data_IF_527532400384
#
_entry.id   IF_527532400384
#
_cell.length_a   1.000
_cell.length_b   1.000
_cell.length_c   1.000
_cell.angle_alpha   90.00
_cell.angle_beta   90.00
_cell.angle_gamma   90.00
#
_symmetry.space_group_name_H-M   'P 1'
#
loop_
_entity.id
_entity.type
_entity.pdbx_description
1 polymer ?
#
# COMPACT_ATOMS: atom_id res chain seq x y z
N UNK A 1 -6.77 18.68 -23.05
CA UNK A 1 -6.89 17.25 -22.41
C UNK A 1 -7.14 17.87 -20.74
N UNK A 2 -7.61 17.94 -20.11
CA UNK A 2 -7.97 18.53 -19.05
C UNK A 2 -7.96 17.15 -18.22
N UNK A 3 -6.53 17.08 -17.28
CA UNK A 3 -6.80 16.11 -16.14
C UNK A 3 -7.06 16.77 -15.18
N UNK A 4 -8.36 15.63 -14.61
CA UNK A 4 -9.09 15.91 -13.42
C UNK A 4 -7.93 15.39 -12.40
N UNK A 5 -7.58 15.65 -10.87
CA UNK A 5 -7.19 15.31 -9.88
C UNK A 5 -7.88 15.17 -8.59
N UNK A 6 -8.40 14.15 -8.86
CA UNK A 6 -9.33 13.28 -7.46
C UNK A 6 -8.68 13.29 -6.18
N UNK A 7 -8.45 13.96 -4.93
CA UNK A 7 -7.71 13.39 -3.57
C UNK A 7 -8.46 13.26 -2.36
N UNK A 8 -8.86 12.19 -1.93
CA UNK A 8 -9.35 12.22 -1.18
C UNK A 8 -8.79 12.50 -0.08
N UNK A 9 -9.80 13.70 0.77
CA UNK A 9 -9.37 14.39 1.67
C UNK A 9 -10.16 14.33 3.42
N UNK A 10 -10.71 13.30 3.50
CA UNK A 10 -12.09 13.03 4.53
C UNK A 10 -12.92 12.13 4.66
N UNK A 11 -13.10 11.81 5.49
CA UNK A 11 -14.01 10.39 5.42
C UNK A 11 -15.44 11.07 6.63
N UNK A 12 -16.91 11.00 6.33
CA UNK A 12 -17.80 10.97 7.56
C UNK A 12 -18.15 9.44 8.15
N UNK A 13 -17.33 8.64 8.21
CA UNK A 13 -16.78 7.55 9.40
C UNK A 13 -16.15 7.60 10.63
N UNK A 14 -17.22 7.56 11.28
CA UNK A 14 -16.17 7.76 12.72
C UNK A 14 -15.48 6.76 13.35
N UNK A 15 -14.14 7.24 13.28
CA UNK A 15 -12.97 6.96 14.45
C UNK A 15 -13.30 6.70 15.69
N UNK A 16 -13.58 5.25 15.96
CA UNK A 16 -14.16 5.01 17.11
C UNK A 16 -13.04 4.67 18.36
N UNK A 17 -11.95 4.24 17.36
CA UNK A 17 -10.80 3.61 18.47
C UNK A 17 -9.49 4.28 17.64
N UNK A 18 -8.43 4.32 18.21
CA UNK A 18 -7.43 4.51 18.27
C UNK A 18 -6.69 3.39 16.60
N UNK A 19 -6.51 4.09 15.39
CA UNK A 19 -5.74 3.25 14.33
C UNK A 19 -4.10 2.93 14.62
N UNK A 20 -3.96 2.12 15.50
CA UNK A 20 -1.94 1.82 15.59
C UNK A 20 -1.70 1.17 14.73
N UNK A 21 -2.34 0.06 14.11
CA UNK A 21 -1.73 -0.61 13.03
C UNK A 21 -1.53 -0.32 11.88
N UNK A 22 -2.62 1.16 11.50
CA UNK A 22 -2.38 2.15 10.43
C UNK A 22 -1.31 2.68 10.52
N UNK A 23 -1.10 3.51 11.62
CA UNK A 23 0.03 4.57 11.99
C UNK A 23 1.17 3.44 12.23
N UNK A 24 1.24 2.46 12.86
CA UNK A 24 2.22 1.60 12.20
C UNK A 24 2.89 1.23 11.00
N UNK A 25 1.97 0.72 9.91
CA UNK A 25 2.45 0.56 8.76
C UNK A 25 2.90 1.67 8.06
N UNK A 26 2.16 3.11 8.75
CA UNK A 26 2.62 4.20 8.06
C UNK A 26 4.34 4.85 8.09
N UNK A 27 4.65 4.70 9.47
CA UNK A 27 5.57 4.51 10.10
C UNK A 27 6.80 3.97 9.54
N UNK A 28 6.59 2.75 9.57
CA UNK A 28 7.33 1.63 8.81
C UNK A 28 7.71 2.05 7.04
N UNK A 29 6.78 2.29 6.75
CA UNK A 29 6.87 2.74 5.08
C UNK A 29 8.10 4.07 4.84
N UNK A 30 7.42 4.82 5.89
CA UNK A 30 8.37 5.74 5.61
C UNK A 30 9.78 5.92 6.30
N UNK A 31 10.33 4.93 7.35
CA UNK A 31 11.24 4.96 7.94
C UNK A 31 11.83 4.18 6.92
N UNK A 32 11.61 3.03 6.54
CA UNK A 32 12.11 2.17 5.50
C UNK A 32 12.80 3.04 4.02
N UNK A 33 11.84 4.09 3.65
CA UNK A 33 12.22 4.91 2.36
C UNK A 33 13.28 5.88 2.69
N UNK A 34 13.13 6.47 3.67
CA UNK A 34 13.93 7.65 3.83
C UNK A 34 15.56 6.46 4.46
N UNK A 35 15.64 5.25 4.90
CA UNK A 35 17.06 4.51 5.29
C UNK A 35 17.10 4.57 4.03
N UNK A 36 16.33 3.67 3.34
CA UNK A 36 16.74 3.48 1.44
C UNK A 36 17.24 4.51 0.77
N UNK A 37 16.58 5.82 0.86
CA UNK A 37 17.26 7.04 -0.14
C UNK A 37 18.38 7.74 0.55
N UNK A 38 18.41 7.51 1.69
CA UNK A 38 20.19 8.13 2.55
C UNK A 38 20.36 7.38 2.88
N UNK A 39 20.61 5.97 2.24
CA UNK A 39 21.46 4.73 2.82
C UNK A 39 23.08 5.35 1.99
N UNK A 40 23.94 5.49 3.29
CA UNK A 40 25.82 5.43 2.50
C UNK A 40 26.10 4.03 1.44
N UNK A 41 26.82 5.06 0.65
CA UNK A 41 27.59 4.20 -0.26
C UNK A 41 28.45 3.26 0.27
N UNK A 42 28.44 1.96 -0.03
CA UNK A 42 28.75 0.57 0.53
C UNK A 42 28.38 0.40 1.42
N UNK A 43 27.26 0.93 1.87
CA UNK A 43 26.78 0.01 3.03
C UNK A 43 25.94 -1.26 2.56
N UNK A 44 26.13 -2.31 3.76
CA UNK A 44 26.21 -3.79 3.76
C UNK A 44 24.53 -4.39 3.74
N UNK A 45 23.84 -3.61 4.29
CA UNK A 45 22.39 -4.05 4.28
C UNK A 45 21.59 -3.53 3.02
N UNK A 46 20.89 -4.39 2.08
CA UNK A 46 20.51 -4.49 1.05
C UNK A 46 19.10 -5.11 1.05
N UNK A 47 17.86 -3.70 0.56
CA UNK A 47 16.58 -3.67 0.55
C UNK A 47 16.35 -4.44 -0.66
N UNK A 48 17.33 -5.08 -1.94
CA UNK A 48 16.89 -6.03 -2.93
C UNK A 48 16.15 -7.31 -2.48
N UNK A 49 16.58 -7.97 -1.06
CA UNK A 49 15.75 -9.13 -0.69
C UNK A 49 14.60 -8.74 -0.28
N UNK A 50 13.87 -7.50 -0.01
CA UNK A 50 12.82 -8.08 0.08
C UNK A 50 11.85 -7.14 -0.72
N UNK A 51 12.57 -6.94 -2.09
CA UNK A 51 11.38 -6.77 -3.28
C UNK A 51 10.94 -8.11 -4.03
N UNK A 52 9.50 -7.82 -4.24
CA UNK A 52 8.94 -9.46 -4.84
C UNK A 52 9.60 -9.06 -6.39
N UNK A 53 9.73 -10.12 -6.67
CA UNK A 53 10.29 -10.25 -7.86
C UNK A 53 9.44 -11.41 -8.44
N UNK A 54 8.47 -11.17 -9.67
CA UNK A 54 7.52 -12.16 -10.28
C UNK A 54 8.44 -13.52 -10.77
N UNK A 55 9.18 -13.06 -11.44
CA UNK A 55 9.90 -14.08 -12.20
C UNK A 55 10.83 -15.01 -11.19
N UNK A 56 11.12 -15.13 -10.02
CA UNK A 56 11.60 -15.36 -8.72
C UNK A 56 10.59 -15.73 -7.40
N UNK A 57 9.58 -15.71 -7.58
CA UNK A 57 8.73 -15.53 -6.32
C UNK A 57 9.01 -15.95 -5.27
N UNK A 58 9.42 -14.88 -4.37
CA UNK A 58 9.99 -15.73 -2.84
C UNK A 58 8.76 -15.42 -1.92
N UNK A 59 7.74 -16.06 -0.94
CA UNK A 59 6.41 -16.53 -0.46
C UNK A 59 6.56 -14.94 0.48
N UNK A 60 8.31 -15.01 1.45
CA UNK A 60 8.34 -13.36 2.62
C UNK A 60 8.13 -12.20 1.61
N UNK A 61 8.42 -11.93 0.59
CA UNK A 61 8.51 -10.94 -0.62
C UNK A 61 7.28 -10.64 -0.86
N UNK A 62 6.27 -11.48 -1.08
CA UNK A 62 4.72 -11.29 -1.60
C UNK A 62 4.02 -10.32 -0.02
N UNK A 63 4.87 -10.22 0.93
CA UNK A 63 4.39 -9.47 2.05
C UNK A 63 5.34 -8.20 2.53
N UNK A 64 6.26 -8.46 2.27
CA UNK A 64 7.78 -7.11 2.82
C UNK A 64 7.33 -6.32 1.47
N UNK A 65 7.60 -6.56 0.37
CA UNK A 65 7.41 -5.33 -0.64
C UNK A 65 6.22 -4.25 -0.53
N UNK A 66 5.37 -4.61 0.47
CA UNK A 66 4.46 -3.59 0.26
C UNK A 66 5.16 -2.26 1.64
N UNK A 67 6.05 -2.44 2.12
CA UNK A 67 6.52 -1.95 2.71
C UNK A 67 7.80 -0.35 2.05
N UNK A 68 7.86 -1.15 0.71
CA UNK A 68 8.87 -0.54 0.15
C UNK A 68 8.71 0.60 -0.80
N UNK A 69 9.10 1.59 -1.23
CA UNK A 69 8.66 2.64 -1.98
C UNK A 69 10.34 3.39 -2.87
N UNK A 70 9.55 3.68 -4.10
CA UNK A 70 10.57 4.44 -4.91
C UNK A 70 10.99 5.94 -4.86
N UNK A 71 9.58 6.61 -4.85
CA UNK A 71 9.97 7.91 -4.89
C UNK A 71 9.16 8.43 -3.92
N UNK A 72 8.84 9.46 -3.56
CA UNK A 72 8.11 10.45 -2.16
C UNK A 72 6.47 11.16 -2.89
N UNK A 73 6.20 10.93 -4.02
CA UNK A 73 4.96 10.34 -4.96
C UNK A 73 4.27 9.25 -4.53
N UNK A 74 5.30 8.22 -4.97
CA UNK A 74 4.56 7.07 -4.76
C UNK A 74 4.06 6.98 -3.31
N UNK A 75 5.01 7.27 -2.14
CA UNK A 75 4.74 6.82 -0.85
C UNK A 75 3.56 8.02 -0.63
N UNK A 76 3.42 8.58 -0.70
CA UNK A 76 2.54 9.97 -0.20
C UNK A 76 1.46 9.44 -0.93
N UNK A 77 1.08 9.47 -1.76
CA UNK A 77 -0.10 8.82 -2.61
C UNK A 77 -0.82 7.59 -1.66
N UNK A 78 -0.01 6.35 -1.54
CA UNK A 78 -0.63 5.34 -0.58
C UNK A 78 -0.38 5.60 0.93
N UNK A 79 0.62 6.42 1.30
CA UNK A 79 0.10 6.84 3.11
C UNK A 79 -1.13 7.55 2.92
N UNK A 80 -1.27 8.47 2.26
CA UNK A 80 -2.92 9.00 1.86
C UNK A 80 -4.03 8.14 1.56
N UNK A 81 -4.17 7.83 0.96
CA UNK A 81 -5.59 6.26 1.32
C UNK A 81 -5.59 5.32 2.43
N UNK A 82 -4.37 5.36 2.95
CA UNK A 82 -3.94 4.17 4.21
C UNK A 82 -4.37 4.86 5.26
N UNK A 83 -4.16 6.05 5.42
CA UNK A 83 -4.43 7.30 6.45
C UNK A 83 -6.08 7.16 6.62
N UNK A 84 -6.84 7.76 5.35
CA UNK A 84 -7.92 7.64 5.19
C UNK A 84 -8.74 6.49 5.36
N UNK A 85 -8.41 5.57 4.74
CA UNK A 85 -9.61 4.15 4.69
C UNK A 85 -9.17 3.70 5.75
N UNK A 86 -7.69 3.41 5.98
CA UNK A 86 -7.15 2.46 7.12
C UNK A 86 -7.83 2.76 8.06
N UNK A 87 -7.73 3.88 9.06
CA UNK A 87 -8.06 4.62 9.90
C UNK A 87 -9.71 4.14 10.00
N UNK A 88 -10.29 4.36 9.64
CA UNK A 88 -11.40 4.01 9.67
C UNK A 88 -11.57 2.78 9.86
N UNK A 89 -11.17 1.99 8.82
CA UNK A 89 -11.36 0.09 8.61
C UNK A 89 -11.02 -0.24 9.77
N UNK A 90 -9.63 0.04 10.11
CA UNK A 90 -9.29 -0.75 11.27
C UNK A 90 -9.96 -0.37 12.66
N UNK A 91 -10.48 1.06 12.89
CA UNK A 91 -11.54 1.58 14.03
C UNK A 91 -13.05 0.40 13.87
N UNK A 92 -13.03 -0.08 13.01
CA UNK A 92 -14.27 -0.82 12.66
C UNK A 92 -14.09 -2.48 12.96
N UNK A 93 -13.10 -3.09 12.18
CA UNK A 93 -12.87 -3.89 12.40
C UNK A 93 -11.61 -5.16 13.13
N UNK A 94 -11.38 -4.26 13.68
CA UNK A 94 -10.25 -3.87 15.04
C UNK A 94 -8.93 -4.12 14.10
N UNK A 95 -7.82 -3.98 15.59
CA UNK A 95 -6.15 -4.16 14.68
C UNK A 95 -5.61 -5.33 14.03
N UNK A 96 -6.31 -6.44 14.39
CA UNK A 96 -5.48 -7.95 14.02
C UNK A 96 -6.06 -8.41 12.73
N UNK A 97 -7.59 -7.90 12.98
CA UNK A 97 -8.26 -8.30 11.16
C UNK A 97 -7.83 -7.16 10.23
N UNK A 98 -7.44 -6.09 10.67
CA UNK A 98 -7.11 -4.84 9.80
C UNK A 98 -5.62 -5.10 8.99
N UNK A 99 -4.22 -5.71 9.88
CA UNK A 99 -3.30 -5.72 9.54
C UNK A 99 -3.42 -7.04 8.98
N UNK A 100 -4.23 -8.23 8.94
CA UNK A 100 -4.50 -9.36 8.17
C UNK A 100 -5.03 -9.27 6.79
N UNK A 101 -6.10 -7.99 6.34
CA UNK A 101 -6.44 -7.70 5.37
C UNK A 101 -5.20 -6.97 4.41
N UNK A 102 -4.78 -6.17 5.04
CA UNK A 102 -3.27 -6.03 4.76
C UNK A 102 -2.73 -6.42 4.27
N UNK A 103 -2.00 -7.75 5.00
CA UNK A 103 -1.01 -8.52 4.13
C UNK A 103 -1.23 -9.31 3.49
N UNK A 104 -2.45 -9.62 3.65
CA UNK A 104 -3.31 -10.82 2.74
C UNK A 104 -3.75 -10.01 1.27
N UNK A 105 -3.87 -8.86 1.20
CA UNK A 105 -4.13 -8.05 0.28
C UNK A 105 -2.71 -7.56 -0.82
N UNK A 106 -1.59 -7.49 0.15
CA UNK A 106 -0.17 -7.63 -0.06
C UNK A 106 0.03 -8.81 -1.32
N UNK A 107 -0.25 -10.03 -0.67
CA UNK A 107 0.29 -11.40 -1.63
C UNK A 107 -1.04 -11.40 -2.47
N UNK A 108 -1.94 -11.24 -2.29
CA UNK A 108 -3.58 -11.21 -3.28
C UNK A 108 -2.55 -10.33 -4.85
N UNK A 109 -2.56 -8.78 -4.07
CA UNK A 109 -1.53 -7.95 -5.27
C UNK A 109 -0.50 -8.67 -5.80
N UNK A 110 0.34 -8.96 -5.37
CA UNK A 110 1.66 -9.43 -5.74
C UNK A 110 1.36 -10.55 -6.97
N UNK A 111 0.74 -11.72 -6.58
CA UNK A 111 -0.21 -13.04 -7.58
C UNK A 111 -0.88 -11.86 -8.63
N UNK A 112 -1.51 -11.31 -8.77
CA UNK A 112 -2.29 -10.24 -9.55
C UNK A 112 -1.35 -10.18 -10.44
N UNK A 113 -0.15 -9.12 -9.88
CA UNK A 113 0.59 -8.14 -10.48
C UNK A 113 1.31 -9.31 -11.54
N UNK A 114 1.93 -10.60 -11.14
CA UNK A 114 2.87 -11.47 -11.70
C UNK A 114 1.94 -12.11 -12.72
N UNK A 115 0.49 -12.47 -12.60
CA UNK A 115 -0.21 -13.02 -13.84
C UNK A 115 -0.67 -11.99 -14.34
N UNK A 116 -1.10 -10.94 -14.12
CA UNK A 116 -1.03 -10.14 -15.37
C UNK A 116 0.15 -9.56 -15.97
N UNK A 117 1.20 -9.30 -15.54
CA UNK A 117 2.52 -9.04 -16.41
C UNK A 117 2.66 -10.53 -17.27
N UNK A 118 3.02 -11.31 -16.52
CA UNK A 118 2.79 -12.71 -17.65
C UNK A 118 2.20 -12.74 -18.79
N UNK A 119 1.01 -12.37 -18.89
CA UNK A 119 -0.06 -12.38 -19.52
C UNK A 119 -0.02 -11.23 -20.83
N UNK A 120 0.38 -9.83 -20.64
CA UNK A 120 0.25 -8.67 -21.12
C UNK A 120 1.13 -8.07 -21.92
N UNK A 121 2.26 -8.50 -20.63
CA UNK A 121 3.72 -7.57 -21.00
C UNK A 121 5.43 -8.67 -20.32
N UNK A 122 5.16 -10.19 -20.66
CA UNK A 122 6.23 -10.54 -20.52
C UNK A 122 7.35 -10.35 -20.17
N UNK A 123 7.49 -9.20 -21.11
CA UNK A 123 9.50 -8.44 -21.13
C UNK A 123 9.40 -7.76 -19.83
N UNK A 124 8.40 -7.75 -19.25
CA UNK A 124 8.54 -6.96 -17.84
C UNK A 124 8.74 -7.90 -16.32
N UNK A 125 8.31 -8.84 -16.30
CA UNK A 125 8.14 -9.96 -15.64
C UNK A 125 9.56 -10.13 -14.23
N UNK A 126 10.67 -9.48 -15.17
CA UNK A 126 11.67 -9.82 -14.50
C UNK A 126 11.96 -8.35 -13.68
N UNK A 127 11.53 -7.40 -13.72
CA UNK A 127 10.89 -6.24 -12.85
C UNK A 127 10.25 -6.46 -11.31
N UNK A 128 11.46 -6.14 -9.92
CA UNK A 128 10.95 -6.30 -8.62
C UNK A 128 9.54 -5.24 -8.45
N UNK A 129 8.65 -6.05 -8.25
CA UNK A 129 8.07 -4.75 -7.59
C UNK A 129 7.59 -4.67 -5.54
N UNK A 130 7.54 -3.07 -5.63
CA UNK A 130 7.60 -2.47 -4.56
C UNK A 130 6.21 -1.68 -4.58
N UNK A 131 5.88 -1.77 -3.14
CA UNK A 131 4.83 -0.33 -2.91
C UNK A 131 3.28 -0.91 -2.05
N UNK A 132 2.53 -0.31 -1.14
CA UNK A 132 1.45 -0.53 -0.72
C UNK A 132 0.25 -0.97 -1.37
N UNK A 133 0.49 -0.34 -2.78
CA UNK A 133 -1.03 -0.44 -3.56
C UNK A 133 -1.72 -1.30 -3.65
N UNK A 134 -1.04 -2.71 -3.66
CA UNK A 134 -1.68 -3.83 -3.68
C UNK A 134 -2.48 -3.95 -2.42
N UNK A 135 -1.74 -4.14 -1.35
CA UNK A 135 -2.60 -4.06 0.04
C UNK A 135 -3.67 -2.91 0.39
N UNK A 136 -2.90 -1.09 0.00
CA UNK A 136 -4.12 -0.11 -0.37
C UNK A 136 -5.77 -0.44 -0.78
N UNK A 137 -5.16 -1.38 -2.36
CA UNK A 137 -6.50 -1.72 -2.85
C UNK A 137 -7.64 -2.46 -2.21
N UNK A 138 -7.06 -3.67 -1.33
CA UNK A 138 -7.46 -4.45 -0.82
C UNK A 138 -8.37 -3.98 0.75
N UNK A 139 -7.52 -3.03 0.98
CA UNK A 139 -8.00 -2.07 2.60
C UNK A 139 -9.42 -1.16 1.73
N UNK A 140 -9.31 -0.67 0.44
CA UNK A 140 -10.05 0.04 -0.26
C UNK A 140 -11.41 -0.59 -0.52
N UNK A 141 -11.25 -2.22 -0.77
CA UNK A 141 -12.76 -3.51 -1.48
C UNK A 141 -12.83 -3.40 0.26
N UNK A 142 -11.84 -3.84 1.20
CA UNK A 142 -12.90 -3.88 2.76
C UNK A 142 -13.64 -2.73 2.86
N UNK A 143 -13.04 -1.55 3.05
CA UNK A 143 -13.80 -0.25 3.26
C UNK A 143 -15.38 -0.29 2.78
N UNK A 144 -15.04 -0.50 1.14
CA UNK A 144 -16.47 -0.12 0.49
C UNK A 144 -17.41 -1.38 1.27
N UNK A 145 -17.01 -3.03 1.10
CA UNK A 145 -17.99 -3.71 1.71
C UNK A 145 -18.14 -3.96 3.31
N UNK A 146 -17.76 -3.13 3.91
CA UNK A 146 -18.18 -2.57 5.69
C UNK A 146 -18.27 -1.23 6.09
N UNK A 147 -18.17 0.04 5.08
CA UNK A 147 -18.44 0.83 5.10
C UNK A 147 -19.18 1.85 4.05
N UNK A 148 -20.02 1.38 3.44
CA UNK A 148 -20.35 1.71 1.59
C UNK A 148 -21.39 2.75 2.16
N UNK A 149 -21.98 3.21 3.13
CA UNK A 149 -22.57 4.36 3.75
C UNK A 149 -21.86 5.27 4.16
N UNK A 150 -20.65 5.19 4.33
CA UNK A 150 -20.01 6.29 4.51
C UNK A 150 -19.29 7.42 3.20
N UNK A 151 -19.58 8.59 3.34
CA UNK A 151 -19.15 9.73 2.53
C UNK A 151 -17.68 9.95 2.41
N UNK A 152 -17.36 10.16 0.91
CA UNK A 152 -15.75 9.83 0.89
C UNK A 152 -15.80 11.57 0.45
N UNK A 153 -15.21 12.61 1.33
CA UNK A 153 -15.10 14.09 0.78
C UNK A 153 -13.53 13.83 -0.22
N UNK A 154 -13.70 14.68 -1.49
CA UNK A 154 -12.86 14.83 -1.82
C UNK A 154 -12.41 16.24 -2.40
N UNK A 155 -11.49 16.50 -2.14
CA UNK A 155 -10.84 17.47 -2.92
C UNK A 155 -10.57 17.15 -4.73
N UNK A 156 -11.25 18.35 -5.65
CA UNK A 156 -10.49 18.69 -7.19
C UNK A 156 -10.08 19.55 -7.48
N UNK A 157 -9.64 19.73 -8.68
CA UNK A 157 -8.86 20.90 -9.27
C UNK A 157 -9.05 20.35 -10.63
N UNK A 158 -9.56 21.59 -11.52
CA UNK A 158 -9.57 21.30 -13.03
C UNK A 158 -8.37 22.23 -13.30
#
# INVERSE_FOLDING_TARGET
>A
MYFFYYVPVGLDAPVKRRPFVTWFICVTCITLYIIYKYKPIGAWWDFTLLIFQPAYPVLATAFTHAFLHVSWLHLGGNMIYLVLLGRALESRVGPARFYAIFMVASAVGAVCHTVLTALTAPQYIEYGVVGASGATSGVLGAYLVRLSWSRVRVAYWI
#
